data_IF_036028052174
#
_entry.id   IF_036028052174
#
_cell.length_a   1.000
_cell.length_b   1.000
_cell.length_c   1.000
_cell.angle_alpha   90.00
_cell.angle_beta   90.00
_cell.angle_gamma   90.00
#
_symmetry.space_group_name_H-M   'P 1'
#
loop_
_entity.id
_entity.type
_entity.pdbx_description
1 polymer ?
#
# COMPACT_ATOMS: atom_id res chain seq x y z
N UNK A 1 28.71 6.18 -9.00
CA UNK A 1 28.34 5.83 -10.75
C UNK A 1 29.17 5.93 -11.23
N UNK A 2 28.59 5.05 -12.81
CA UNK A 2 29.95 5.35 -14.04
C UNK A 2 29.49 6.63 -14.45
N UNK A 3 30.24 7.06 -15.36
CA UNK A 3 30.08 7.90 -16.56
C UNK A 3 29.25 7.25 -17.77
N UNK A 4 29.33 6.01 -17.69
CA UNK A 4 28.42 5.21 -18.80
C UNK A 4 26.83 5.61 -18.41
N UNK A 5 26.28 6.28 -18.68
CA UNK A 5 25.28 6.36 -18.62
C UNK A 5 23.93 5.12 -18.47
N UNK A 6 24.34 4.41 -19.74
CA UNK A 6 23.23 3.20 -19.72
C UNK A 6 23.84 1.82 -18.81
N UNK A 7 24.88 1.85 -17.90
CA UNK A 7 25.34 1.33 -16.61
C UNK A 7 23.90 1.87 -15.47
N UNK A 8 24.20 3.22 -15.28
CA UNK A 8 23.40 3.78 -14.59
C UNK A 8 22.36 3.08 -14.50
N UNK A 9 21.23 3.38 -15.76
CA UNK A 9 20.03 3.08 -16.04
C UNK A 9 19.84 1.21 -15.67
N UNK A 10 21.12 0.49 -16.14
CA UNK A 10 20.20 -0.81 -15.83
C UNK A 10 20.10 -0.99 -14.43
N UNK A 11 21.66 -0.33 -13.55
CA UNK A 11 21.82 -1.05 -12.01
C UNK A 11 19.86 0.02 -11.33
N UNK A 12 19.46 1.09 -12.14
CA UNK A 12 18.53 1.68 -11.17
C UNK A 12 17.33 0.84 -11.80
N UNK A 13 16.91 0.56 -12.79
CA UNK A 13 16.25 -0.68 -13.45
C UNK A 13 15.91 -1.76 -12.57
N UNK A 14 17.19 -2.37 -11.90
CA UNK A 14 17.03 -3.51 -11.27
C UNK A 14 16.84 -3.18 -10.07
N UNK A 15 17.26 -2.12 -9.34
CA UNK A 15 16.43 -1.97 -8.30
C UNK A 15 14.98 -1.88 -8.62
N UNK A 16 14.60 -1.24 -8.90
CA UNK A 16 13.00 -0.84 -9.60
C UNK A 16 12.61 -2.03 -10.29
N UNK A 17 12.61 -3.20 -10.44
CA UNK A 17 12.09 -4.18 -11.27
C UNK A 17 10.49 -4.20 -9.98
N UNK A 18 9.58 -4.53 -11.43
CA UNK A 18 8.43 -5.17 -11.04
C UNK A 18 7.91 -3.82 -9.98
N UNK A 19 8.58 -2.48 -10.27
CA UNK A 19 7.67 -1.44 -9.70
C UNK A 19 6.96 -0.58 -11.11
N UNK A 20 5.46 -1.09 -11.38
CA UNK A 20 4.75 -0.19 -12.29
C UNK A 20 4.64 1.26 -11.91
N UNK A 21 4.71 1.49 -10.81
CA UNK A 21 4.23 2.88 -10.01
C UNK A 21 5.39 4.19 -10.52
N UNK A 22 6.60 3.56 -10.95
CA UNK A 22 7.77 4.25 -10.92
C UNK A 22 7.96 4.75 -13.02
N UNK A 23 8.21 5.76 -13.09
CA UNK A 23 8.31 6.12 -14.33
C UNK A 23 9.43 6.63 -14.98
N UNK A 24 10.08 5.74 -15.98
CA UNK A 24 11.20 5.62 -16.12
C UNK A 24 11.46 6.27 -17.74
N UNK A 25 12.18 7.36 -18.01
CA UNK A 25 11.96 7.95 -19.36
C UNK A 25 13.55 7.72 -19.84
N UNK A 26 13.93 7.86 -21.13
CA UNK A 26 15.07 7.66 -21.49
C UNK A 26 14.89 9.38 -22.41
N UNK A 27 15.32 10.41 -22.27
CA UNK A 27 15.44 11.75 -23.44
C UNK A 27 17.05 11.57 -23.77
N UNK A 28 16.45 12.38 -25.01
CA UNK A 28 17.57 13.72 -25.41
C UNK A 28 18.04 15.36 -25.11
N UNK A 29 18.69 15.78 -24.87
CA UNK A 29 18.66 17.15 -24.74
C UNK A 29 19.91 17.86 -24.97
N UNK A 30 19.61 19.25 -25.37
CA UNK A 30 20.70 20.28 -26.45
C UNK A 30 20.05 20.41 -27.31
N UNK A 31 21.13 21.58 -28.15
CA UNK A 31 20.36 22.00 -29.27
C UNK A 31 20.25 21.31 -30.57
N UNK A 32 21.34 19.83 -30.25
CA UNK A 32 21.46 18.63 -31.29
C UNK A 32 20.79 17.91 -30.70
N UNK A 33 20.43 17.54 -29.68
CA UNK A 33 19.88 16.23 -29.04
C UNK A 33 20.83 15.00 -28.87
N UNK A 34 22.15 15.93 -28.57
CA UNK A 34 23.10 14.79 -28.79
C UNK A 34 23.71 14.53 -27.60
N UNK A 35 22.82 15.24 -26.40
CA UNK A 35 22.94 14.60 -24.65
C UNK A 35 22.09 13.59 -24.27
N UNK A 36 22.83 12.31 -23.93
CA UNK A 36 21.72 11.23 -23.84
C UNK A 36 21.30 11.29 -21.96
N UNK A 37 20.14 11.63 -21.85
CA UNK A 37 19.59 11.79 -20.57
C UNK A 37 18.55 11.01 -19.63
N UNK A 38 18.45 10.43 -18.95
CA UNK A 38 17.38 9.38 -18.22
C UNK A 38 17.24 10.38 -16.99
N UNK A 39 16.02 9.59 -16.97
CA UNK A 39 14.51 10.48 -15.80
C UNK A 39 14.36 9.50 -15.17
N UNK A 40 13.87 9.77 -13.65
CA UNK A 40 13.32 8.54 -12.90
C UNK A 40 12.40 9.64 -11.59
N UNK A 41 11.18 9.12 -11.74
CA UNK A 41 10.04 9.50 -10.49
C UNK A 41 8.74 8.59 -10.70
N UNK A 42 8.28 8.99 -9.30
CA UNK A 42 7.12 8.61 -9.22
C UNK A 42 5.82 9.63 -9.73
N UNK A 43 5.05 8.64 -10.57
CA UNK A 43 4.06 9.48 -11.08
C UNK A 43 3.15 10.25 -10.69
N UNK A 44 2.57 10.00 -9.01
CA UNK A 44 1.65 10.54 -8.55
C UNK A 44 2.39 11.98 -7.16
N UNK A 45 3.34 11.17 -7.10
CA UNK A 45 4.05 12.22 -6.48
C UNK A 45 4.79 13.57 -6.57
N UNK A 46 4.85 13.88 -7.92
CA UNK A 46 5.08 14.87 -9.00
C UNK A 46 3.83 15.58 -9.33
N UNK A 47 4.52 17.07 -8.97
CA UNK A 47 3.15 17.76 -9.50
C UNK A 47 3.44 17.70 -11.20
N UNK A 48 2.10 16.45 -11.34
CA UNK A 48 1.92 15.74 -13.01
C UNK A 48 0.91 16.68 -13.55
N UNK A 49 0.57 17.73 -13.33
CA UNK A 49 -0.48 18.95 -13.80
C UNK A 49 0.36 19.96 -15.13
N UNK A 50 1.49 19.53 -15.05
CA UNK A 50 1.89 20.21 -16.57
C UNK A 50 3.52 19.79 -16.23
N UNK A 51 4.35 19.01 -17.29
CA UNK A 51 5.38 18.91 -17.37
C UNK A 51 5.99 20.23 -17.55
N UNK A 52 5.42 20.92 -18.11
CA UNK A 52 6.32 22.36 -18.82
C UNK A 52 6.23 23.28 -17.53
N UNK A 53 5.15 23.31 -16.63
CA UNK A 53 5.34 24.03 -15.31
C UNK A 53 5.84 23.46 -13.99
N UNK A 54 6.29 22.35 -14.16
CA UNK A 54 6.97 21.53 -13.13
C UNK A 54 8.22 22.36 -13.38
N UNK A 55 8.82 22.29 -12.12
CA UNK A 55 10.48 22.45 -12.12
C UNK A 55 11.24 21.68 -12.55
N UNK A 56 11.06 20.22 -13.15
CA UNK A 56 11.40 19.33 -14.20
C UNK A 56 11.31 19.92 -15.41
N UNK A 57 9.84 20.46 -16.01
CA UNK A 57 9.51 21.18 -17.36
C UNK A 57 10.20 22.02 -17.47
N UNK A 58 10.53 23.00 -16.19
CA UNK A 58 11.62 24.25 -17.05
C UNK A 58 12.76 23.95 -16.72
N UNK A 59 13.67 23.22 -16.22
CA UNK A 59 14.63 22.67 -16.19
C UNK A 59 14.98 21.83 -17.82
N UNK A 60 14.28 21.31 -18.20
CA UNK A 60 14.79 20.51 -19.20
C UNK A 60 14.43 21.71 -20.39
N UNK A 61 13.21 22.50 -20.51
CA UNK A 61 13.24 23.82 -21.70
C UNK A 61 14.50 24.18 -21.47
N UNK A 62 14.74 24.80 -20.18
CA UNK A 62 16.65 25.36 -20.15
C UNK A 62 17.26 24.57 -20.61
N UNK A 63 17.39 23.41 -21.10
CA UNK A 63 18.54 22.51 -21.28
C UNK A 63 18.76 22.13 -22.87
N UNK A 64 17.19 22.56 -23.15
CA UNK A 64 17.28 22.02 -24.79
C UNK A 64 17.79 23.69 -25.99
N UNK A 65 17.75 24.26 -24.92
CA UNK A 65 18.56 25.92 -25.70
C UNK A 65 19.79 25.87 -25.75
N UNK A 66 20.43 24.96 -25.21
CA UNK A 66 22.26 25.05 -24.90
C UNK A 66 22.95 23.83 -25.67
N UNK A 67 24.59 24.15 -25.81
CA UNK A 67 24.90 23.51 -26.54
C UNK A 67 26.10 22.73 -25.41
N UNK A 68 26.20 21.52 -25.67
CA UNK A 68 27.42 20.41 -25.12
C UNK A 68 27.59 21.12 -23.76
N UNK A 69 28.75 21.30 -24.23
CA UNK A 69 29.84 22.07 -23.35
C UNK A 69 29.06 23.12 -22.39
N UNK A 70 28.07 23.85 -22.42
CA UNK A 70 27.46 24.88 -21.49
C UNK A 70 26.85 24.46 -20.37
N UNK A 71 26.40 23.08 -20.80
CA UNK A 71 25.18 21.77 -20.05
C UNK A 71 25.83 21.52 -18.65
N UNK A 72 27.35 21.14 -18.95
CA UNK A 72 28.27 21.18 -17.88
C UNK A 72 28.26 21.83 -17.07
N UNK A 73 28.64 23.00 -17.26
CA UNK A 73 29.03 24.75 -16.82
C UNK A 73 28.17 24.74 -15.91
N UNK A 74 26.39 24.48 -16.30
CA UNK A 74 24.93 25.07 -15.60
C UNK A 74 25.06 23.49 -14.38
N UNK A 75 25.00 22.36 -14.75
CA UNK A 75 25.07 21.01 -13.99
C UNK A 75 26.22 21.67 -12.62
N UNK A 76 27.52 22.10 -12.97
CA UNK A 76 28.53 22.13 -11.56
C UNK A 76 28.12 23.35 -11.16
N UNK A 77 27.52 24.68 -11.86
CA UNK A 77 27.38 25.64 -10.85
C UNK A 77 26.11 25.97 -10.47
N UNK A 78 25.15 25.00 -10.60
CA UNK A 78 23.63 24.98 -10.12
C UNK A 78 23.29 26.26 -10.94
N UNK A 79 23.56 26.67 -12.08
CA UNK A 79 22.93 28.13 -12.65
C UNK A 79 21.39 28.09 -12.88
N UNK A 80 20.95 26.83 -13.05
CA UNK A 80 19.30 26.77 -13.41
C UNK A 80 18.96 27.48 -11.91
N UNK A 81 19.15 28.04 -11.50
CA UNK A 81 18.41 28.45 -10.06
C UNK A 81 17.68 27.84 -9.32
N UNK A 82 17.71 26.57 -9.67
CA UNK A 82 16.99 25.50 -8.59
C UNK A 82 16.99 25.73 -6.98
N UNK A 83 16.20 26.00 -6.07
CA UNK A 83 16.36 25.55 -4.78
C UNK A 83 16.38 24.40 -4.66
N UNK A 84 17.23 23.65 -3.92
CA UNK A 84 17.48 22.11 -3.57
C UNK A 84 17.92 21.23 -4.34
N UNK A 85 18.43 21.83 -5.70
CA UNK A 85 19.26 20.84 -6.68
C UNK A 85 20.70 20.50 -5.86
N UNK A 86 20.80 19.48 -5.87
CA UNK A 86 22.09 18.21 -5.33
C UNK A 86 22.30 17.26 -6.17
N UNK A 87 23.76 16.80 -6.11
CA UNK A 87 24.29 15.81 -6.69
C UNK A 87 24.12 14.76 -5.66
N UNK A 88 24.19 13.45 -6.35
CA UNK A 88 24.05 12.31 -5.70
C UNK A 88 24.87 10.85 -6.46
N UNK A 89 25.66 10.69 -5.74
CA UNK A 89 27.24 10.15 -6.13
C UNK A 89 26.83 8.57 -6.42
N UNK A 90 25.81 7.86 -5.79
CA UNK A 90 25.37 6.49 -5.59
C UNK A 90 24.15 6.58 -6.07
N UNK A 91 24.09 5.04 -6.61
CA UNK A 91 22.45 4.80 -7.54
C UNK A 91 21.79 4.30 -6.50
N UNK A 92 21.94 3.69 -5.09
CA UNK A 92 21.42 4.12 -4.44
C UNK A 92 20.68 4.85 -3.70
N UNK A 93 21.59 6.06 -3.30
CA UNK A 93 21.40 7.23 -2.95
C UNK A 93 20.42 7.74 -3.68
N UNK A 94 20.29 8.03 -5.13
CA UNK A 94 19.23 8.17 -6.28
C UNK A 94 18.07 7.61 -5.68
N UNK A 95 18.31 6.44 -5.68
CA UNK A 95 16.96 5.94 -5.69
C UNK A 95 16.28 5.93 -3.82
N UNK A 96 16.53 6.43 -2.88
CA UNK A 96 15.81 6.61 -1.87
C UNK A 96 15.74 8.28 -2.31
N UNK A 97 16.24 9.05 -2.99
CA UNK A 97 15.62 10.21 -2.95
C UNK A 97 14.72 10.40 -3.94
N UNK A 98 14.11 9.52 -4.60
CA UNK A 98 12.69 9.16 -5.40
C UNK A 98 11.85 8.82 -4.63
N UNK A 99 12.09 7.97 -3.92
CA UNK A 99 11.24 7.67 -2.79
C UNK A 99 10.41 8.81 -2.12
N UNK A 100 11.48 10.36 -1.91
CA UNK A 100 10.77 11.71 -1.00
C UNK A 100 10.05 12.35 -1.68
N UNK A 101 9.83 11.66 -2.88
CA UNK A 101 8.92 12.35 -4.13
C UNK A 101 9.50 13.26 -5.11
N UNK A 102 11.36 13.16 -5.22
CA UNK A 102 12.06 14.00 -6.01
C UNK A 102 11.90 13.28 -7.23
N UNK A 103 12.75 13.98 -8.59
CA UNK A 103 12.59 13.64 -9.75
C UNK A 103 14.61 13.75 -9.83
N UNK A 104 14.56 12.10 -10.16
CA UNK A 104 15.91 11.71 -10.11
C UNK A 104 16.49 11.97 -12.06
N UNK A 105 17.62 12.68 -12.23
CA UNK A 105 17.90 12.97 -13.70
C UNK A 105 19.24 11.99 -14.12
N UNK A 106 19.67 11.69 -14.86
CA UNK A 106 21.26 11.46 -14.81
C UNK A 106 21.46 11.46 -16.15
N UNK A 107 22.91 12.13 -16.69
CA UNK A 107 23.40 12.76 -17.97
C UNK A 107 24.21 11.98 -18.06
N UNK A 108 24.70 11.27 -19.23
CA UNK A 108 25.48 11.01 -20.06
C UNK A 108 26.96 11.78 -19.90
N UNK A 109 28.13 11.04 -19.53
CA UNK A 109 29.30 11.68 -19.58
C UNK A 109 29.09 11.92 -18.16
N UNK A 110 28.74 11.83 -17.25
CA UNK A 110 28.50 12.32 -15.96
C UNK A 110 28.04 10.96 -14.66
N UNK A 111 29.44 11.57 -13.46
CA UNK A 111 29.42 10.36 -13.04
C UNK A 111 28.17 10.37 -11.55
N UNK A 112 27.87 11.46 -11.71
CA UNK A 112 26.77 11.61 -10.72
C UNK A 112 24.70 11.43 -11.27
N UNK A 113 24.15 11.47 -10.45
CA UNK A 113 23.30 12.00 -10.86
C UNK A 113 22.47 13.19 -9.69
N UNK A 114 21.70 13.41 -10.55
CA UNK A 114 20.55 15.27 -9.96
C UNK A 114 19.55 14.59 -9.26
N UNK A 115 19.23 15.67 -8.65
CA UNK A 115 18.20 15.49 -7.43
C UNK A 115 17.17 16.82 -8.16
N UNK A 116 16.47 16.63 -8.62
CA UNK A 116 15.17 18.15 -9.13
C UNK A 116 13.61 17.85 -7.85
N UNK A 117 13.92 18.97 -7.39
CA UNK A 117 12.99 18.94 -6.43
C UNK A 117 11.13 19.53 -7.27
N UNK A 118 10.11 18.41 -7.06
CA UNK A 118 9.37 18.82 -7.70
C UNK A 118 8.03 17.79 -6.78
N UNK A 119 7.91 17.91 -5.59
CA UNK A 119 7.31 17.37 -4.86
C UNK A 119 5.92 18.17 -5.03
N UNK A 120 5.33 17.25 -5.63
CA UNK A 120 3.58 17.36 -5.66
C UNK A 120 2.70 16.45 -5.11
N UNK A 121 3.41 15.94 -3.78
CA UNK A 121 2.17 14.73 -3.51
C UNK A 121 0.95 15.41 -2.94
N UNK A 122 -0.31 14.63 -4.24
CA UNK A 122 -1.79 15.52 -4.14
C UNK A 122 -2.15 15.54 -2.54
N UNK A 123 -2.12 16.76 -2.36
CA UNK A 123 -2.89 17.46 -1.36
C UNK A 123 -4.34 16.57 -1.28
N UNK A 124 -4.72 15.68 -1.15
CA UNK A 124 -5.84 15.19 -0.79
C UNK A 124 -6.52 16.04 0.48
N UNK A 125 -7.92 16.22 -0.05
CA UNK A 125 -8.91 15.86 0.27
C UNK A 125 -9.35 14.76 1.34
N UNK A 126 -8.38 15.14 2.75
CA UNK A 126 -8.68 13.85 3.80
C UNK A 126 -10.30 13.27 3.63
N UNK A 127 -10.23 12.27 3.30
CA UNK A 127 -11.65 11.86 3.77
C UNK A 127 -11.61 11.33 5.13
N UNK A 128 -12.44 11.82 6.17
CA UNK A 128 -12.80 11.13 7.48
C UNK A 128 -13.16 9.90 7.67
N UNK A 129 -12.38 9.00 8.40
CA UNK A 129 -12.71 7.81 7.91
C UNK A 129 -13.88 7.75 9.06
N UNK A 130 -15.27 7.23 8.16
CA UNK A 130 -16.32 6.87 9.39
C UNK A 130 -16.13 5.56 9.62
N UNK A 131 -15.84 4.84 8.90
CA UNK A 131 -16.35 2.90 9.38
C UNK A 131 -14.75 2.88 10.37
N UNK A 132 -13.60 3.16 10.84
CA UNK A 132 -12.59 2.71 11.02
C UNK A 132 -11.45 3.81 12.09
N UNK A 133 -12.85 4.60 13.01
CA UNK A 133 -12.36 5.67 13.55
C UNK A 133 -11.57 4.97 14.97
N UNK A 134 -10.19 5.81 15.02
CA UNK A 134 -9.28 5.81 15.85
C UNK A 134 -9.32 6.72 17.04
N UNK A 135 -9.14 7.14 18.37
CA UNK A 135 -8.46 8.22 18.98
C UNK A 135 -7.81 8.53 18.85
N UNK A 136 -6.27 7.57 18.54
CA UNK A 136 -5.33 8.47 18.44
C UNK A 136 -4.97 7.99 16.81
N UNK A 137 -4.68 8.60 16.16
CA UNK A 137 -3.29 8.00 15.04
C UNK A 137 -4.17 9.14 13.76
N UNK A 138 -3.31 8.58 12.48
CA UNK A 138 -4.00 9.12 11.51
C UNK A 138 -5.36 8.86 11.38
N UNK A 139 -6.05 10.09 10.40
CA UNK A 139 -7.32 10.23 10.39
C UNK A 139 -7.51 10.08 8.79
N UNK A 140 -5.96 9.77 8.11
CA UNK A 140 -6.01 9.42 6.37
C UNK A 140 -6.58 8.68 6.05
N UNK A 141 -7.84 8.30 4.95
CA UNK A 141 -8.15 7.43 4.31
C UNK A 141 -7.39 7.17 3.19
N UNK A 142 -7.84 5.82 2.40
CA UNK A 142 -7.78 5.71 1.13
C UNK A 142 -9.00 6.33 0.35
N UNK A 143 -8.60 7.12 -1.50
CA UNK A 143 -9.41 7.52 -1.72
C UNK A 143 -10.00 6.49 -3.12
N UNK A 144 -10.62 7.29 -4.11
CA UNK A 144 -10.82 5.96 -4.81
C UNK A 144 -10.09 5.99 -5.94
N UNK A 145 -9.08 6.89 -6.49
CA UNK A 145 -8.26 6.37 -7.38
C UNK A 145 -6.77 6.15 -6.68
N UNK A 146 -6.74 4.77 -7.58
CA UNK A 146 -5.67 3.70 -7.19
C UNK A 146 -4.18 4.60 -7.22
N UNK A 147 -4.07 5.15 -7.84
CA UNK A 147 -2.62 6.14 -7.80
C UNK A 147 -2.58 6.84 -6.36
N UNK A 148 -3.48 7.52 -6.22
CA UNK A 148 -3.27 8.04 -5.28
C UNK A 148 -3.13 7.17 -3.86
N UNK A 149 -4.03 6.09 -3.51
CA UNK A 149 -3.77 5.08 -3.10
C UNK A 149 -2.16 4.96 -2.62
N UNK A 150 -1.80 4.27 -4.06
CA UNK A 150 -0.36 3.70 -4.14
C UNK A 150 0.45 5.39 -3.34
N UNK A 151 0.38 5.93 -3.76
CA UNK A 151 1.27 7.23 -3.42
C UNK A 151 1.11 7.32 -1.65
N UNK A 152 0.03 7.26 -1.14
CA UNK A 152 -0.06 6.70 0.18
C UNK A 152 0.74 5.83 0.60
N UNK A 153 0.66 4.86 0.38
CA UNK A 153 1.27 3.70 0.60
C UNK A 153 3.12 3.88 0.71
N UNK A 154 3.73 4.39 -0.50
CA UNK A 154 5.40 5.09 -0.76
C UNK A 154 5.10 5.90 0.02
N UNK A 155 4.25 6.97 0.58
CA UNK A 155 4.67 7.74 1.07
C UNK A 155 5.17 7.95 2.99
N UNK A 156 4.41 6.52 3.62
CA UNK A 156 4.57 6.09 4.45
C UNK A 156 6.09 4.54 4.60
N UNK A 157 5.79 4.29 3.42
CA UNK A 157 6.84 3.38 3.39
C UNK A 157 8.26 3.54 1.96
N UNK A 158 9.02 4.10 2.56
CA UNK A 158 10.20 4.87 1.81
C UNK A 158 11.07 3.90 1.74
N UNK A 159 10.82 2.43 1.20
CA UNK A 159 12.01 1.24 1.01
C UNK A 159 11.67 1.39 -0.39
N UNK A 160 12.83 1.02 -1.40
CA UNK A 160 12.85 0.37 -2.32
C UNK A 160 12.74 -1.10 -2.65
N UNK A 161 11.91 -1.90 -1.33
CA UNK A 161 11.88 -3.29 -1.34
C UNK A 161 10.54 -3.23 -1.59
N UNK A 162 9.48 -1.93 -1.38
CA UNK A 162 8.55 -1.94 -1.27
C UNK A 162 8.22 -1.85 -3.69
N UNK A 163 7.71 -3.29 -3.49
CA UNK A 163 6.90 -3.32 -5.28
C UNK A 163 5.80 -3.53 -5.40
N UNK A 164 5.10 -2.43 -6.19
CA UNK A 164 3.94 -2.31 -6.61
C UNK A 164 3.48 -2.83 -8.14
N UNK A 165 3.16 -4.20 -8.29
CA UNK A 165 2.89 -5.07 -9.84
C UNK A 165 1.15 -4.28 -10.36
N UNK A 166 1.26 -3.50 -11.34
CA UNK A 166 -0.03 -3.33 -12.04
C UNK A 166 -0.63 -4.46 -12.94
N UNK A 167 -1.74 -4.60 -12.67
CA UNK A 167 -2.39 -5.98 -13.33
C UNK A 167 -3.51 -5.23 -14.31
N UNK A 168 -4.27 -5.22 -15.14
CA UNK A 168 -5.40 -4.65 -15.57
C UNK A 168 -6.31 -6.17 -15.57
N UNK A 169 -7.59 -5.95 -15.25
CA UNK A 169 -9.02 -6.88 -15.05
C UNK A 169 -10.25 -6.61 -15.51
N UNK A 170 -10.92 -7.43 -15.99
CA UNK A 170 -12.39 -7.18 -16.61
C UNK A 170 -11.69 -6.87 -18.20
N UNK A 171 -12.52 -7.34 -18.72
CA UNK A 171 -12.42 -7.90 -20.29
C UNK A 171 -13.02 -6.50 -21.19
N UNK A 172 -13.91 -5.60 -20.57
CA UNK A 172 -14.37 -4.40 -20.71
C UNK A 172 -13.84 -3.53 -20.21
N UNK A 173 -13.84 -3.66 -18.94
CA UNK A 173 -13.64 -2.65 -17.95
C UNK A 173 -11.96 -1.90 -17.83
N UNK A 174 -11.08 -3.00 -17.81
CA UNK A 174 -9.71 -2.57 -18.33
C UNK A 174 -9.63 -2.31 -16.80
N UNK A 175 -10.45 -2.56 -15.49
CA UNK A 175 -10.03 -2.03 -14.41
C UNK A 175 -8.30 -2.09 -13.63
N UNK A 176 -8.08 -0.71 -13.43
CA UNK A 176 -6.54 -1.48 -13.10
C UNK A 176 -6.15 -1.62 -11.32
N UNK A 177 -5.30 -2.90 -11.26
CA UNK A 177 -5.02 -3.38 -9.79
C UNK A 177 -3.67 -3.30 -9.42
N UNK A 178 -3.12 -2.62 -8.63
CA UNK A 178 -2.34 -2.96 -8.12
C UNK A 178 -1.86 -3.82 -6.97
N UNK A 179 -0.86 -4.75 -6.85
CA UNK A 179 -0.53 -5.94 -6.07
C UNK A 179 0.98 -5.22 -5.68
N UNK A 180 0.58 -4.81 -4.25
CA UNK A 180 1.80 -4.39 -3.93
C UNK A 180 2.40 -5.71 -2.29
N UNK A 181 3.54 -5.36 -2.17
CA UNK A 181 4.62 -6.60 -1.36
C UNK A 181 5.89 -6.08 -0.82
N UNK A 182 6.65 -6.61 0.00
CA UNK A 182 7.69 -6.08 0.42
C UNK A 182 8.64 -7.45 -0.18
N UNK A 183 9.76 -7.28 -1.10
CA UNK A 183 10.09 -8.53 -1.50
C UNK A 183 11.06 -9.29 -0.42
N UNK A 184 11.24 -8.58 0.39
CA UNK A 184 12.27 -9.63 1.59
C UNK A 184 11.48 -10.23 2.95
N UNK A 185 10.30 -9.31 2.75
CA UNK A 185 9.08 -10.22 3.52
C UNK A 185 8.48 -10.83 3.39
N UNK A 186 7.99 -11.20 2.07
CA UNK A 186 6.54 -11.54 1.38
C UNK A 186 7.14 -13.24 1.55
N UNK A 187 6.57 -13.78 2.07
CA UNK A 187 6.46 -15.45 1.61
C UNK A 187 6.69 -15.76 -0.02
N UNK A 188 7.67 -16.73 -0.37
CA UNK A 188 7.58 -17.22 -1.39
C UNK A 188 6.58 -17.99 -2.46
N UNK A 189 5.88 -17.43 -3.69
CA UNK A 189 5.23 -18.39 -4.01
C UNK A 189 3.73 -17.57 -4.00
N UNK A 190 3.98 -16.66 -2.42
CA UNK A 190 2.17 -15.56 -2.29
C UNK A 190 1.69 -14.75 -3.12
N UNK A 191 2.50 -14.10 -3.80
CA UNK A 191 3.02 -13.46 -5.00
C UNK A 191 2.12 -13.70 -5.98
N UNK A 192 2.42 -15.07 -6.81
CA UNK A 192 1.74 -15.35 -8.04
C UNK A 192 0.90 -16.44 -7.52
N UNK A 193 0.57 -17.25 -6.03
CA UNK A 193 -0.76 -17.48 -5.83
C UNK A 193 -2.25 -16.30 -5.86
N UNK A 194 -1.41 -14.91 -5.48
CA UNK A 194 -2.70 -13.78 -5.55
C UNK A 194 -2.97 -13.41 -7.34
N UNK A 195 -2.31 -13.55 -7.45
CA UNK A 195 -2.06 -13.62 -9.25
C UNK A 195 -2.68 -14.29 -9.81
N UNK A 196 -2.78 -15.65 -9.86
CA UNK A 196 -3.39 -16.77 -10.19
C UNK A 196 -5.06 -16.54 -9.64
N UNK A 197 -5.29 -16.36 -8.78
CA UNK A 197 -6.37 -15.98 -8.15
C UNK A 197 -7.16 -15.56 -8.72
N UNK A 198 -6.55 -14.10 -8.81
CA UNK A 198 -7.24 -13.06 -9.66
C UNK A 198 -7.25 -13.13 -11.12
N UNK A 199 -7.04 -14.20 -11.52
CA UNK A 199 -6.40 -14.48 -12.98
C UNK A 199 -7.58 -15.56 -13.38
N UNK A 200 -8.13 -16.24 -12.18
CA UNK A 200 -9.25 -18.03 -12.27
C UNK A 200 -10.33 -17.58 -13.08
N UNK A 201 -10.39 -15.86 -12.51
CA UNK A 201 -11.92 -15.47 -13.08
C UNK A 201 -11.55 -14.48 -14.44
N UNK A 202 -12.89 -15.07 -15.01
CA UNK A 202 -13.27 -14.21 -16.56
C UNK A 202 -14.33 -12.83 -16.12
N UNK A 203 -14.09 -11.79 -15.77
CA UNK A 203 -15.13 -10.86 -15.72
C UNK A 203 -15.60 -10.17 -16.78
N UNK A 204 -16.28 -9.33 -17.00
CA UNK A 204 -16.23 -7.70 -18.17
C UNK A 204 -16.04 -7.05 -17.36
N UNK A 205 -16.15 -7.02 -15.93
CA UNK A 205 -15.94 -5.18 -15.55
C UNK A 205 -15.85 -5.56 -14.14
N UNK A 206 -14.58 -4.96 -13.20
CA UNK A 206 -14.10 -4.94 -12.10
C UNK A 206 -14.91 -3.33 -11.40
N UNK A 207 -16.13 -3.40 -11.15
CA UNK A 207 -16.81 -1.75 -10.23
C UNK A 207 -16.16 -1.88 -8.87
N UNK A 208 -15.53 -3.06 -8.22
CA UNK A 208 -15.38 -2.66 -6.56
C UNK A 208 -14.35 -3.63 -6.16
N UNK A 209 -13.27 -3.07 -5.21
CA UNK A 209 -12.94 -4.19 -4.30
C UNK A 209 -13.26 -5.16 -4.15
N UNK A 210 -14.72 -5.51 -3.48
CA UNK A 210 -16.05 -6.22 -3.08
C UNK A 210 -15.87 -7.53 -4.20
N UNK A 211 -15.95 -7.02 -5.38
CA UNK A 211 -15.69 -8.12 -6.74
C UNK A 211 -14.25 -9.13 -6.47
N UNK A 212 -13.10 -8.12 -6.42
CA UNK A 212 -12.24 -8.94 -6.04
C UNK A 212 -11.91 -9.88 -4.81
N UNK A 213 -12.31 -9.30 -3.67
CA UNK A 213 -12.81 -9.86 -2.89
C UNK A 213 -12.88 -11.21 -2.79
N UNK A 214 -13.79 -11.65 -3.73
CA UNK A 214 -14.08 -12.86 -4.21
C UNK A 214 -13.85 -13.91 -4.95
N UNK A 215 -12.77 -13.31 -5.61
CA UNK A 215 -12.50 -13.90 -6.68
C UNK A 215 -10.40 -13.94 -5.83
N UNK A 216 -10.18 -13.08 -4.88
CA UNK A 216 -8.65 -13.29 -4.10
C UNK A 216 -9.07 -14.38 -2.98
N UNK A 217 -9.86 -14.59 -2.51
CA UNK A 217 -10.43 -15.85 -2.32
C UNK A 217 -10.11 -17.34 -2.43
N UNK A 218 -8.95 -17.86 -1.78
CA UNK A 218 -8.65 -19.38 -2.40
C UNK A 218 -9.79 -20.44 -2.35
N UNK A 219 -10.99 -20.38 -1.49
CA UNK A 219 -11.64 -21.66 -0.87
C UNK A 219 -13.02 -20.80 -0.37
N UNK A 220 -13.84 -20.39 -1.47
CA UNK A 220 -15.17 -19.95 -1.29
C UNK A 220 -16.46 -20.45 -0.48
N UNK A 221 -15.64 -21.99 0.00
CA UNK A 221 -16.82 -22.43 1.09
C UNK A 221 -16.10 -22.50 2.37
N UNK A 222 -15.36 -21.58 2.60
CA UNK A 222 -14.74 -21.23 3.98
C UNK A 222 -15.24 -20.09 4.69
N UNK A 223 -16.12 -20.66 6.01
CA UNK A 223 -17.04 -20.24 6.74
C UNK A 223 -16.36 -18.90 7.33
N UNK A 224 -14.91 -18.98 7.55
CA UNK A 224 -13.73 -18.21 7.81
C UNK A 224 -13.55 -17.26 6.60
N UNK A 225 -13.48 -15.81 6.79
CA UNK A 225 -12.88 -15.19 6.09
C UNK A 225 -11.41 -15.19 5.62
N UNK A 226 -10.63 -15.30 4.63
CA UNK A 226 -9.22 -15.11 3.96
C UNK A 226 -8.27 -14.14 3.68
N UNK A 227 -9.16 -12.98 4.05
CA UNK A 227 -8.67 -11.87 4.08
C UNK A 227 -9.27 -10.90 4.45
N UNK A 228 -8.69 -9.28 4.71
CA UNK A 228 -9.11 -8.55 5.47
C UNK A 228 -8.61 -7.29 4.57
N UNK A 229 -10.37 -6.51 5.27
CA UNK A 229 -9.95 -4.87 4.06
C UNK A 229 -10.19 -3.97 4.90
N UNK A 230 -9.56 -3.08 4.33
CA UNK A 230 -8.97 -1.72 5.43
C UNK A 230 -8.89 -0.26 4.55
N UNK A 231 -9.91 1.09 4.97
CA UNK A 231 -9.85 1.98 4.52
C UNK A 231 -8.26 3.00 4.70
N UNK A 232 -7.77 2.16 5.76
CA UNK A 232 -6.80 2.70 6.04
C UNK A 232 -4.99 2.26 5.80
N UNK A 233 -4.30 3.33 5.27
CA UNK A 233 -3.03 2.99 4.29
C UNK A 233 -1.94 2.58 5.80
N UNK A 234 -2.32 3.18 7.38
CA UNK A 234 -1.88 2.67 8.23
C UNK A 234 -1.71 1.19 8.41
N UNK A 235 -2.81 0.66 8.52
CA UNK A 235 -3.02 -0.16 8.52
C UNK A 235 -2.37 -1.46 7.00
N UNK A 236 -2.70 -1.01 6.16
CA UNK A 236 -1.88 -1.97 4.84
C UNK A 236 -0.58 -1.68 4.79
N UNK A 237 0.19 -0.74 5.68
CA UNK A 237 1.53 -1.01 5.73
C UNK A 237 2.25 -1.38 7.00
N UNK A 238 1.78 -1.46 7.61
CA UNK A 238 1.55 -2.48 8.88
C UNK A 238 1.58 -4.08 8.04
N UNK A 239 0.51 -4.29 7.65
CA UNK A 239 0.06 -5.66 7.05
C UNK A 239 1.35 -5.69 5.87
N UNK A 240 1.83 -4.82 5.09
CA UNK A 240 3.39 -5.30 4.41
C UNK A 240 4.56 -5.33 4.97
N UNK A 241 4.42 -5.21 5.93
CA UNK A 241 6.14 -4.76 7.54
C UNK A 241 5.62 -5.98 7.68
N UNK A 242 4.17 -6.98 7.58
CA UNK A 242 4.28 -8.32 8.48
C UNK A 242 4.26 -9.62 7.23
N UNK A 243 4.86 -9.16 6.05
CA UNK A 243 4.97 -10.12 4.78
C UNK A 243 3.78 -10.51 4.02
N UNK A 244 2.71 -9.48 4.40
CA UNK A 244 1.33 -9.82 3.54
C UNK A 244 1.12 -8.78 2.38
N UNK A 245 0.50 -9.18 1.24
CA UNK A 245 0.19 -8.61 0.17
C UNK A 245 -1.13 -7.70 0.29
N UNK A 246 -0.92 -6.73 -0.47
CA UNK A 246 -1.97 -5.84 -0.17
C UNK A 246 -2.35 -5.49 -1.71
N UNK A 247 -3.55 -5.54 -1.79
CA UNK A 247 -4.54 -5.02 -3.11
C UNK A 247 -4.94 -4.29 -3.22
N UNK A 248 -4.98 -3.01 -4.40
CA UNK A 248 -5.69 -2.01 -4.46
C UNK A 248 -6.58 -2.04 -5.98
N UNK A 249 -7.83 -1.38 -5.68
CA UNK A 249 -8.44 -1.29 -7.07
C UNK A 249 -8.64 0.00 -7.05
N UNK A 250 -8.82 0.22 -8.28
CA UNK A 250 -9.52 1.33 -9.06
C UNK A 250 -10.42 1.98 -8.55
N UNK A 251 -10.79 2.97 -8.95
CA UNK A 251 -12.41 3.17 -8.37
C UNK A 251 -12.84 2.95 -6.59
N UNK A 252 -12.55 2.25 -5.67
CA UNK A 252 -12.08 1.97 -4.33
C UNK A 252 -10.98 1.98 -3.49
N UNK A 253 -11.96 2.52 -2.17
CA UNK A 253 -11.13 3.20 -0.94
C UNK A 253 -10.90 2.43 0.04
N UNK A 254 -11.23 1.03 -0.80
CA UNK A 254 -10.85 -0.28 0.21
C UNK A 254 -9.64 -1.16 -0.43
N UNK A 255 -8.71 -1.30 0.61
CA UNK A 255 -7.19 -2.30 0.73
C UNK A 255 -7.80 -3.62 1.01
N UNK A 256 -7.51 -4.76 0.09
CA UNK A 256 -7.21 -5.78 0.37
C UNK A 256 -6.21 -6.29 1.17
N UNK A 257 -6.21 -7.50 2.49
CA UNK A 257 -4.52 -7.88 2.35
C UNK A 257 -4.75 -8.58 2.88
N UNK A 258 -3.91 -9.75 2.41
CA UNK A 258 -3.90 -11.21 1.70
C UNK A 258 -2.34 -11.87 2.57
N UNK A 259 -2.14 -12.88 3.67
CA UNK A 259 -3.29 -13.65 3.85
C UNK A 259 -3.63 -13.13 5.02
N UNK A 260 -4.93 -13.66 5.25
CA UNK A 260 -5.39 -13.11 6.69
C UNK A 260 -5.29 -14.18 7.68
N UNK A 261 -5.06 -14.01 9.13
CA UNK A 261 -5.44 -15.01 10.35
C UNK A 261 -5.96 -14.42 10.85
N UNK A 262 -6.83 -15.23 12.21
CA UNK A 262 -7.79 -15.07 13.29
C UNK A 262 -7.10 -13.75 14.30
N UNK A 263 -5.92 -13.83 14.51
CA UNK A 263 -5.48 -13.27 14.76
C UNK A 263 -5.27 -11.66 14.18
N UNK A 264 -5.33 -11.53 13.31
CA UNK A 264 -5.32 -9.88 12.79
C UNK A 264 -7.03 -9.73 12.89
N UNK A 265 -7.92 -10.33 13.02
CA UNK A 265 -9.38 -9.99 13.40
C UNK A 265 -9.36 -9.74 14.81
N UNK A 266 -8.86 -9.84 15.58
CA UNK A 266 -8.57 -9.56 16.94
C UNK A 266 -7.57 -7.93 17.37
N UNK A 267 -6.70 -7.91 16.46
CA UNK A 267 -6.05 -6.32 16.41
C UNK A 267 -6.89 -5.36 15.88
N UNK A 268 -6.66 -4.01 16.33
CA UNK A 268 -7.20 -2.89 15.77
C UNK A 268 -6.43 -2.00 15.84
N UNK A 269 -6.45 -0.72 14.77
CA UNK A 269 -5.95 0.00 14.44
C UNK A 269 -5.36 0.71 16.12
N UNK A 270 -5.79 1.09 16.63
CA UNK A 270 -6.06 1.56 18.18
C UNK A 270 -4.48 0.81 19.04
N UNK A 271 -3.98 -0.40 18.44
CA UNK A 271 -3.73 -1.04 19.43
C UNK A 271 -1.58 -0.48 18.68
N UNK A 272 -1.87 -0.17 17.72
CA UNK A 272 -0.60 0.52 17.61
C UNK A 272 -0.33 2.12 17.94
N UNK A 273 -1.52 2.67 18.51
CA UNK A 273 -0.89 3.78 18.57
C UNK A 273 -0.99 4.01 20.59
N UNK A 274 -1.82 3.17 20.79
CA UNK A 274 -1.36 3.29 22.35
C UNK A 274 0.04 2.57 23.04
N UNK A 275 -0.29 3.06 24.21
CA UNK A 275 1.15 2.59 25.10
C UNK A 275 1.32 0.66 25.14
N UNK A 276 2.26 -0.05 24.70
CA UNK A 276 2.12 -1.56 24.58
C UNK A 276 1.93 -2.04 25.80
N UNK A 277 1.77 -1.73 27.28
CA UNK A 277 0.94 -2.33 28.36
C UNK A 277 -0.71 -1.97 28.05
N UNK A 278 -0.83 -1.11 27.88
CA UNK A 278 -3.05 -0.70 27.75
C UNK A 278 -2.95 -1.49 26.31
N UNK A 279 -2.38 -1.91 25.24
CA UNK A 279 -2.29 -2.45 23.93
C UNK A 279 -2.74 -3.78 24.38
N UNK A 280 -1.41 -4.06 25.05
CA UNK A 280 -1.42 -5.79 25.13
C UNK A 280 -2.56 -6.01 26.57
N UNK A 281 -2.94 -5.31 27.58
CA UNK A 281 -4.10 -6.00 27.94
C UNK A 281 -5.31 -5.72 27.70
N UNK A 282 -5.62 -4.75 26.83
CA UNK A 282 -6.93 -4.63 25.70
C UNK A 282 -7.04 -5.78 25.07
N UNK A 283 -6.06 -6.68 24.13
CA UNK A 283 -5.68 -7.75 23.42
C UNK A 283 -6.04 -9.06 24.29
N UNK A 284 -5.44 -8.85 25.20
CA UNK A 284 -6.01 -10.20 26.07
C UNK A 284 -7.10 -10.25 26.45
N UNK A 285 -8.02 -8.83 27.02
CA UNK A 285 -9.07 -9.19 26.97
C UNK A 285 -10.70 -9.67 25.73
N UNK A 286 -9.59 -9.51 24.56
CA UNK A 286 -10.29 -9.79 23.77
C UNK A 286 -10.17 -10.82 23.06
N UNK A 287 -9.22 -11.87 23.84
CA UNK A 287 -8.61 -13.06 23.55
C UNK A 287 -9.75 -13.65 24.42
N UNK A 288 -9.54 -13.35 25.51
CA UNK A 288 -10.51 -13.89 26.57
C UNK A 288 -12.18 -13.92 25.93
N UNK A 289 -13.06 -12.22 25.85
CA UNK A 289 -13.68 -12.43 25.58
C UNK A 289 -14.12 -13.42 24.08
N UNK A 290 -13.25 -13.73 23.46
CA UNK A 290 -13.30 -14.80 21.72
C UNK A 290 -13.74 -16.07 22.35
N UNK A 291 -12.95 -16.66 23.14
CA UNK A 291 -12.82 -17.54 24.07
C UNK A 291 -14.55 -18.19 24.72
N UNK A 292 -14.37 -16.94 25.61
CA UNK A 292 -16.04 -17.31 26.09
C UNK A 292 -17.15 -17.25 24.98
N UNK A 293 -16.59 -16.59 24.00
CA UNK A 293 -18.15 -16.39 23.09
C UNK A 293 -18.30 -18.01 22.80
N UNK A 294 -17.29 -18.67 22.14
CA UNK A 294 -17.23 -19.82 21.76
C UNK A 294 -17.79 -20.91 22.63
N UNK A 295 -17.12 -20.58 24.10
CA UNK A 295 -17.54 -22.02 24.89
C UNK A 295 -18.52 -21.57 25.90
N UNK A 296 -19.13 -19.90 25.92
CA UNK A 296 -20.15 -20.43 26.98
C UNK A 296 -21.57 -20.61 26.59
N UNK A 297 -21.67 -20.74 25.59
CA UNK A 297 -23.43 -21.57 24.84
C UNK A 297 -23.13 -22.91 25.11
N UNK A 298 -21.71 -23.64 24.62
CA UNK A 298 -21.36 -25.06 25.09
C UNK A 298 -22.05 -25.18 26.70
N UNK A 299 -21.11 -24.70 27.44
CA UNK A 299 -21.12 -25.02 28.54
C UNK A 299 -22.68 -24.38 29.55
N UNK A 300 -23.11 -23.50 29.07
CA UNK A 300 -24.21 -23.12 29.03
C UNK A 300 -25.65 -24.59 28.82
N UNK A 301 -25.31 -25.34 27.92
CA UNK A 301 -25.77 -26.32 27.41
C UNK A 301 -25.81 -27.93 28.31
N UNK A 302 -24.27 -27.48 28.69
CA UNK A 302 -24.03 -28.73 29.31
C UNK A 302 -24.11 -29.04 31.01
N UNK A 303 -24.41 -27.36 31.57
CA UNK A 303 -24.30 -27.51 33.01
C UNK A 303 -25.71 -27.43 33.20
N UNK A 304 -27.23 -26.95 31.84
CA UNK A 304 -28.51 -26.98 32.15
C UNK A 304 -29.02 -28.07 31.87
N UNK A 305 -28.28 -28.82 31.14
CA UNK A 305 -29.25 -30.72 30.82
C UNK A 305 -28.51 -31.81 31.61
N UNK A 306 -26.59 -31.66 31.93
CA UNK A 306 -26.20 -32.89 32.32
C UNK A 306 -26.19 -32.23 33.82
N UNK A 307 -25.59 -31.31 34.20
CA UNK A 307 -25.32 -30.86 35.32
C UNK A 307 -25.83 -30.02 36.37
N UNK A 308 -27.22 -29.64 36.58
CA UNK A 308 -28.41 -28.99 37.40
C UNK A 308 -28.11 -28.82 38.66
N UNK A 309 -27.39 -29.65 39.14
CA UNK A 309 -26.92 -29.74 40.57
C UNK A 309 -25.80 -28.50 40.89
N UNK A 310 -25.35 -28.55 39.94
CA UNK A 310 -24.15 -26.82 40.38
C UNK A 310 -24.87 -26.09 40.43
N UNK A 311 -25.44 -25.87 39.43
CA UNK A 311 -26.62 -24.28 39.69
C UNK A 311 -27.14 -23.88 41.30
N UNK A 312 -26.82 -22.66 41.80
CA UNK A 312 -28.03 -22.24 42.84
C UNK A 312 -29.12 -22.31 42.24
N UNK A 313 -30.18 -22.66 43.37
CA UNK A 313 -31.94 -22.85 43.13
C UNK A 313 -32.30 -21.33 42.74
N UNK A 314 -31.76 -20.55 43.20
CA UNK A 314 -32.22 -19.16 42.54
C UNK A 314 -31.98 -18.97 40.68
N UNK A 315 -30.95 -19.51 40.51
CA UNK A 315 -30.49 -19.49 39.01
C UNK A 315 -31.72 -20.33 37.92
N UNK A 316 -31.33 -21.54 38.43
CA UNK A 316 -32.56 -22.55 37.99
C UNK A 316 -33.71 -22.05 37.80
N UNK A 317 -34.25 -21.34 38.89
CA UNK A 317 -35.44 -20.61 38.42
C UNK A 317 -35.49 -19.46 37.28
N UNK A 318 -34.73 -18.31 37.39
CA UNK A 318 -34.66 -17.63 36.18
C UNK A 318 -34.13 -17.70 34.83
N UNK A 319 -33.69 -19.26 34.62
CA UNK A 319 -33.12 -19.84 33.68
C UNK A 319 -34.97 -21.07 33.19
N UNK A 320 -35.43 -21.19 33.91
CA UNK A 320 -36.60 -21.69 33.89
C UNK A 320 -37.61 -20.66 33.31
N UNK A 321 -37.72 -20.06 34.24
CA UNK A 321 -38.26 -18.45 33.65
C UNK A 321 -38.29 -18.33 32.11
N UNK A 322 -37.15 -17.96 31.70
CA UNK A 322 -36.53 -17.53 30.38
C UNK A 322 -36.55 -18.36 29.47
N UNK A 323 -36.77 -18.98 29.42
CA UNK A 323 -37.43 -20.91 28.64
C UNK A 323 -38.61 -20.60 28.48
N UNK A 324 -39.44 -20.49 29.78
CA UNK A 324 -41.05 -20.34 28.91
C UNK A 324 -41.32 -18.83 28.45
N UNK A 325 -40.42 -18.12 28.59
CA UNK A 325 -41.11 -17.14 27.58
C UNK A 325 -40.53 -16.68 26.21
N UNK A 326 -39.24 -17.95 26.28
CA UNK A 326 -39.09 -18.20 24.13
C UNK A 326 -40.10 -18.89 23.81
N UNK A 327 -40.69 -18.23 22.58
CA UNK A 327 -41.50 -19.19 21.57
C UNK A 327 -41.64 -20.04 20.97
N UNK A 328 -39.85 -20.88 20.96
CA UNK A 328 -39.32 -21.72 20.31
C UNK A 328 -39.63 -22.96 20.63
N UNK A 329 -40.34 -23.97 20.28
CA UNK A 329 -39.95 -25.89 20.61
C UNK A 329 -38.90 -25.90 21.20
N UNK A 330 -38.70 -26.33 22.62
CA UNK A 330 -37.77 -26.90 23.17
C UNK A 330 -37.40 -28.55 22.91
N UNK A 331 -36.11 -28.40 22.06
CA UNK A 331 -35.43 -29.33 22.00
C UNK A 331 -35.03 -30.61 23.13
#
# INVERSE_FOLDING_TARGET
>A
MTTNIDENIKSFRQIYSDCSDIKMQEMYLGRDASIKCFVAYIEVTCEGSGINNSAFGRFTSYLEGIDRDQVKEVLDKNQAALSEFAHLHTVNEAAQMMLTGDVIFFVDGYPDAFKLPDKGYPALSIQEIDSEKVIRGSNEGFADSIKINTALIRRRLRSTRLKCKEVKKGLRGHSNVDILYVRDLVKPGLVEDVERNLDSYVIDHVGDSGVLEQFAEAKWYSPFPQLQTTKRPDVAVNALLEGRVVVLCDNSPIAIILPTTMNNFLKTADDYYNRTIAASFARLIRYVAAFMSFTLPGLYLAVTNFHTQILPTPLILAFYEARLGCPFPQL
#
